data_IF_741801089583
#
_entry.id   IF_741801089583
#
_cell.length_a   1.000
_cell.length_b   1.000
_cell.length_c   1.000
_cell.angle_alpha   90.00
_cell.angle_beta   90.00
_cell.angle_gamma   90.00
#
_symmetry.space_group_name_H-M   'P 1'
#
loop_
_entity.id
_entity.type
_entity.pdbx_description
1 polymer ?
#
# COMPACT_ATOMS: atom_id res chain seq x y z
N UNK A 1 7.42 7.32 5.93
CA UNK A 1 7.44 7.30 4.38
C UNK A 1 8.76 8.37 4.07
N UNK A 2 9.96 7.83 3.42
CA UNK A 2 10.17 9.61 2.98
C UNK A 2 9.90 9.62 1.58
N UNK A 3 9.43 11.00 0.96
CA UNK A 3 9.06 11.28 -0.12
C UNK A 3 10.25 11.76 -1.28
N UNK A 4 11.06 10.40 -1.28
CA UNK A 4 12.24 10.80 -1.82
C UNK A 4 13.07 9.52 -2.14
N UNK A 5 13.29 8.82 -3.35
CA UNK A 5 13.82 7.19 -3.97
C UNK A 5 15.02 7.51 -3.31
N UNK A 6 15.49 8.47 -3.26
CA UNK A 6 17.49 8.17 -3.03
C UNK A 6 17.76 7.83 -1.51
N UNK A 7 16.79 8.68 -0.55
CA UNK A 7 16.59 8.33 1.17
C UNK A 7 15.89 7.14 1.29
N UNK A 8 15.08 6.81 0.42
CA UNK A 8 14.33 5.55 0.49
C UNK A 8 15.00 4.48 0.52
N UNK A 9 16.12 3.69 -1.13
CA UNK A 9 17.44 3.25 -1.34
C UNK A 9 18.21 3.22 0.59
N UNK A 10 18.91 4.23 0.47
CA UNK A 10 19.50 4.58 1.66
C UNK A 10 19.00 3.80 2.86
N UNK A 11 17.46 3.66 3.02
CA UNK A 11 16.82 3.20 4.56
C UNK A 11 17.09 1.76 4.64
N UNK A 12 16.19 1.78 3.08
CA UNK A 12 15.99 0.39 2.70
C UNK A 12 16.97 -0.84 2.34
N UNK A 13 17.62 -0.51 1.80
CA UNK A 13 19.51 -1.34 1.08
C UNK A 13 20.80 -0.76 2.11
N UNK A 14 20.70 0.25 2.45
CA UNK A 14 21.85 1.06 3.04
C UNK A 14 22.48 1.91 2.42
N UNK A 15 23.55 2.44 3.06
CA UNK A 15 24.52 2.79 1.81
C UNK A 15 25.29 2.15 1.01
N UNK A 16 24.96 1.25 1.11
CA UNK A 16 26.11 0.51 -0.28
C UNK A 16 24.28 0.53 -1.47
N UNK A 17 22.85 -0.05 -0.94
CA UNK A 17 22.83 -0.21 -2.33
C UNK A 17 22.26 1.29 -2.92
N UNK A 18 22.20 2.45 -2.52
CA UNK A 18 22.34 3.71 -2.85
C UNK A 18 23.78 3.62 -3.83
N UNK A 19 25.23 3.25 -3.18
CA UNK A 19 26.37 3.40 -3.65
C UNK A 19 26.67 2.97 -4.97
N UNK A 20 25.53 1.38 -4.99
CA UNK A 20 25.80 0.69 -6.16
C UNK A 20 24.65 1.48 -7.16
N UNK A 21 23.38 2.08 -6.97
CA UNK A 21 22.69 2.72 -7.54
C UNK A 21 22.89 3.85 -8.48
N UNK A 22 23.57 4.64 -7.61
CA UNK A 22 24.49 5.31 -8.36
C UNK A 22 25.74 5.60 -8.82
N UNK A 23 26.30 4.87 -8.66
CA UNK A 23 27.70 4.29 -9.56
C UNK A 23 27.10 3.10 -10.71
N UNK A 24 25.82 3.03 -10.95
CA UNK A 24 25.00 2.97 -12.19
C UNK A 24 24.81 3.59 -13.27
N UNK A 25 24.05 4.98 -12.42
CA UNK A 25 23.76 6.08 -12.98
C UNK A 25 25.25 6.77 -13.77
N UNK A 26 26.08 6.86 -12.96
CA UNK A 26 27.80 7.72 -13.44
C UNK A 26 28.00 6.41 -14.38
N UNK A 27 28.05 5.39 -13.88
CA UNK A 27 28.29 4.62 -15.53
C UNK A 27 28.29 4.72 -16.89
N UNK A 28 26.45 5.10 -17.16
CA UNK A 28 25.83 4.86 -18.03
C UNK A 28 25.96 6.42 -18.32
N UNK A 29 25.23 7.60 -17.60
CA UNK A 29 26.14 8.83 -18.30
C UNK A 29 27.60 9.04 -18.81
N UNK A 30 28.42 8.36 -18.17
CA UNK A 30 29.86 8.68 -18.83
C UNK A 30 30.09 7.93 -19.46
N UNK A 31 29.33 6.54 -20.13
CA UNK A 31 29.73 6.13 -21.45
C UNK A 31 28.52 6.75 -22.31
N UNK A 32 27.69 7.19 -21.92
CA UNK A 32 26.81 8.13 -23.21
C UNK A 32 27.68 9.42 -23.78
N UNK A 33 27.97 10.28 -22.55
CA UNK A 33 28.64 11.44 -22.57
C UNK A 33 30.38 10.99 -23.66
N UNK A 34 30.92 9.89 -23.16
CA UNK A 34 32.24 9.28 -23.77
C UNK A 34 31.64 9.00 -25.43
N UNK A 35 30.64 8.17 -25.42
CA UNK A 35 29.83 7.67 -26.91
C UNK A 35 29.05 8.82 -28.21
N UNK A 36 28.95 9.74 -27.18
CA UNK A 36 27.54 10.72 -28.05
C UNK A 36 28.42 10.98 -29.74
N UNK A 37 29.53 11.29 -29.43
CA UNK A 37 30.13 11.74 -31.00
C UNK A 37 30.50 10.68 -31.92
N UNK A 38 30.33 9.08 -31.53
CA UNK A 38 30.32 8.29 -32.34
C UNK A 38 28.71 8.28 -33.04
N UNK A 39 27.91 8.10 -32.49
CA UNK A 39 26.45 7.34 -32.90
C UNK A 39 26.15 8.11 -34.50
N UNK A 40 25.18 7.31 -34.85
CA UNK A 40 25.06 7.83 -36.32
C UNK A 40 23.51 8.61 -35.90
N UNK A 41 23.26 9.16 -37.06
CA UNK A 41 21.97 9.92 -36.64
C UNK A 41 20.33 9.47 -35.85
N UNK A 42 20.29 8.30 -36.52
CA UNK A 42 19.00 7.16 -35.74
C UNK A 42 19.27 7.36 -34.46
N UNK A 43 20.69 6.61 -34.28
CA UNK A 43 21.00 6.23 -32.67
C UNK A 43 20.84 7.36 -32.10
N UNK A 44 21.38 8.38 -32.44
CA UNK A 44 21.40 9.71 -31.74
C UNK A 44 19.84 10.22 -30.96
N UNK A 45 18.70 9.39 -32.00
CA UNK A 45 17.97 9.91 -31.10
C UNK A 45 17.24 9.49 -30.30
N UNK A 46 17.29 7.65 -30.77
CA UNK A 46 17.26 6.74 -29.60
C UNK A 46 17.62 7.29 -28.08
N UNK A 47 19.00 7.48 -28.04
CA UNK A 47 19.77 7.68 -27.27
C UNK A 47 19.53 8.98 -26.61
N UNK A 48 18.94 10.32 -26.97
CA UNK A 48 18.55 11.55 -26.63
C UNK A 48 17.19 11.10 -25.90
N UNK A 49 16.36 10.51 -26.77
CA UNK A 49 14.69 10.52 -26.09
C UNK A 49 15.02 9.46 -24.52
N UNK A 50 15.75 7.90 -24.71
CA UNK A 50 15.93 7.59 -23.67
C UNK A 50 16.71 7.88 -22.41
N UNK A 51 17.73 8.78 -22.75
CA UNK A 51 18.57 9.45 -21.75
C UNK A 51 17.88 10.81 -20.91
N UNK A 52 16.80 10.91 -21.56
CA UNK A 52 15.86 12.40 -20.81
C UNK A 52 14.85 11.70 -20.42
N UNK A 53 14.11 10.63 -20.64
CA UNK A 53 12.55 10.14 -20.05
C UNK A 53 13.79 9.78 -18.79
N UNK A 54 14.94 9.07 -18.74
CA UNK A 54 15.26 8.63 -17.42
C UNK A 54 16.15 9.84 -16.78
N UNK A 55 16.67 10.63 -16.98
CA UNK A 55 16.77 12.60 -16.36
C UNK A 55 15.78 12.52 -15.71
N UNK A 56 14.06 12.86 -16.40
CA UNK A 56 13.03 13.19 -15.84
C UNK A 56 12.52 12.52 -14.71
N UNK A 57 13.00 11.00 -15.30
CA UNK A 57 12.30 10.10 -13.81
C UNK A 57 13.24 10.35 -12.38
N UNK A 58 14.55 10.25 -12.76
CA UNK A 58 15.55 10.63 -11.68
C UNK A 58 15.55 11.98 -11.07
N UNK A 59 14.92 13.06 -12.06
CA UNK A 59 14.51 14.05 -11.27
C UNK A 59 13.20 14.02 -10.73
N UNK A 60 12.30 13.51 -11.05
CA UNK A 60 11.06 13.08 -9.97
C UNK A 60 11.50 11.98 -8.78
N UNK A 61 12.36 11.38 -8.84
CA UNK A 61 13.25 10.42 -7.88
C UNK A 61 13.75 11.48 -6.70
N UNK A 62 14.22 12.97 -7.05
CA UNK A 62 14.50 13.96 -5.84
C UNK A 62 13.09 14.41 -4.97
N UNK A 63 12.05 14.32 -5.43
CA UNK A 63 11.15 14.01 -4.55
C UNK A 63 10.28 13.37 -4.38
N UNK A 64 9.54 12.76 -5.41
CA UNK A 64 8.86 11.66 -5.29
C UNK A 64 9.24 10.18 -5.57
N UNK A 65 8.26 9.29 -5.80
CA UNK A 65 8.74 7.56 -5.13
C UNK A 65 8.38 7.03 -6.60
N UNK A 66 8.46 7.77 -7.67
CA UNK A 66 8.68 6.77 -9.19
C UNK A 66 8.79 5.76 -9.37
N UNK A 67 9.81 5.06 -8.69
CA UNK A 67 10.90 4.03 -8.60
C UNK A 67 10.20 2.71 -7.59
N UNK A 68 8.88 3.16 -6.55
CA UNK A 68 8.43 2.57 -5.80
C UNK A 68 6.92 1.77 -6.84
N UNK A 69 6.78 2.85 -8.22
CA UNK A 69 5.75 2.48 -8.74
C UNK A 69 6.18 0.95 -10.11
N UNK A 70 6.26 0.21 -9.63
CA UNK A 70 6.72 -0.93 -10.94
C UNK A 70 6.48 -0.98 -12.46
N UNK A 71 5.37 -0.43 -12.67
CA UNK A 71 5.67 0.09 -14.30
C UNK A 71 6.81 1.30 -14.64
N UNK A 72 7.02 2.12 -13.27
CA UNK A 72 7.79 3.08 -14.05
C UNK A 72 9.20 2.98 -13.32
N UNK A 73 9.49 1.90 -12.69
CA UNK A 73 10.93 1.02 -12.46
C UNK A 73 11.28 0.26 -13.86
N UNK A 74 9.79 -0.72 -14.08
CA UNK A 74 10.03 -1.37 -15.32
C UNK A 74 10.52 -0.40 -16.81
N UNK A 75 9.74 0.55 -16.98
CA UNK A 75 9.82 1.74 -18.42
C UNK A 75 11.41 1.93 -17.71
N UNK A 76 11.49 2.37 -16.72
CA UNK A 76 13.01 3.03 -16.49
C UNK A 76 14.50 1.99 -16.92
N UNK A 77 14.12 0.64 -16.22
CA UNK A 77 15.11 -0.62 -16.83
C UNK A 77 14.83 -0.59 -18.70
N UNK A 78 13.89 -0.60 -19.22
CA UNK A 78 13.55 -0.33 -20.64
C UNK A 78 14.62 0.43 -21.62
N UNK A 79 14.14 1.55 -20.71
CA UNK A 79 15.59 2.63 -21.30
C UNK A 79 16.91 2.60 -21.52
N UNK A 80 16.99 2.13 -19.74
CA UNK A 80 18.65 1.27 -19.88
C UNK A 80 18.97 0.18 -20.95
N UNK A 81 17.75 -0.71 -21.21
CA UNK A 81 18.15 -1.69 -22.13
C UNK A 81 18.29 -1.04 -23.64
N UNK A 82 17.64 0.08 -24.13
CA UNK A 82 17.55 0.58 -24.94
C UNK A 82 19.18 1.64 -24.87
N UNK A 83 19.54 2.03 -24.08
CA UNK A 83 20.80 2.77 -23.91
C UNK A 83 22.38 1.52 -24.00
N UNK A 84 21.59 0.62 -23.57
CA UNK A 84 22.87 -0.67 -23.36
C UNK A 84 23.33 -0.80 -24.64
N UNK A 85 22.11 -1.24 -25.52
CA UNK A 85 22.07 -1.57 -26.45
C UNK A 85 22.63 -0.80 -27.89
N UNK A 86 22.13 0.68 -27.74
CA UNK A 86 23.04 1.88 -28.69
C UNK A 86 24.37 1.74 -28.28
N UNK A 87 24.80 1.58 -26.48
CA UNK A 87 26.24 1.57 -26.70
C UNK A 87 26.81 0.26 -27.22
N UNK A 88 26.32 -0.56 -26.91
CA UNK A 88 27.02 -2.05 -27.70
C UNK A 88 27.35 -1.61 -28.94
N UNK A 89 26.32 -1.35 -29.76
CA UNK A 89 26.10 -0.94 -31.74
C UNK A 89 27.17 -0.12 -31.95
N UNK A 90 27.45 0.93 -30.96
CA UNK A 90 28.43 2.25 -31.16
C UNK A 90 30.70 1.48 -30.60
N UNK A 91 30.87 -0.01 -30.28
CA UNK A 91 31.49 -0.72 -29.85
C UNK A 91 32.31 -0.42 -28.50
N UNK A 92 30.97 0.20 -27.48
CA UNK A 92 31.33 0.18 -26.24
C UNK A 92 31.56 -1.46 -25.91
N UNK A 93 32.88 -1.35 -25.22
CA UNK A 93 33.43 -2.41 -24.75
C UNK A 93 32.45 -2.95 -23.16
N UNK A 94 32.08 -4.58 -23.42
CA UNK A 94 31.28 -4.53 -22.51
C UNK A 94 32.18 -6.14 -22.24
N UNK A 95 32.07 -6.63 -20.96
CA UNK A 95 32.73 -7.84 -20.30
C UNK A 95 31.40 -8.64 -20.78
N UNK A 96 31.55 -9.58 -21.85
CA UNK A 96 30.31 -10.44 -22.12
C UNK A 96 30.49 -11.14 -20.79
N UNK A 97 29.58 -11.43 -20.04
CA UNK A 97 29.45 -12.16 -18.48
C UNK A 97 29.67 -13.60 -19.43
N UNK A 98 30.85 -14.46 -18.95
CA UNK A 98 31.10 -15.21 -19.84
C UNK A 98 29.77 -16.64 -20.05
N UNK A 99 29.45 -16.88 -21.39
CA UNK A 99 27.97 -17.38 -21.41
C UNK A 99 27.73 -18.85 -20.54
N UNK A 100 26.83 -18.71 -19.61
CA UNK A 100 26.83 -19.75 -18.91
C UNK A 100 26.62 -20.88 -19.86
N UNK A 101 27.47 -21.67 -19.68
CA UNK A 101 27.02 -23.04 -20.14
C UNK A 101 26.17 -23.67 -20.64
N UNK A 102 25.82 -23.95 -21.91
CA UNK A 102 24.37 -24.63 -22.26
C UNK A 102 24.23 -25.96 -21.69
N UNK A 103 24.82 -26.34 -20.15
CA UNK A 103 24.97 -27.75 -19.96
C UNK A 103 23.85 -27.63 -18.75
N UNK A 104 23.10 -28.52 -19.16
CA UNK A 104 21.44 -29.03 -18.66
C UNK A 104 22.13 -28.89 -17.65
N UNK A 105 20.97 -27.69 -17.01
CA UNK A 105 20.61 -27.93 -15.20
C UNK A 105 19.49 -28.59 -14.90
N UNK A 106 19.66 -29.71 -14.36
CA UNK A 106 18.85 -30.40 -13.83
C UNK A 106 17.86 -30.82 -14.91
N UNK A 107 18.80 -31.54 -16.34
CA UNK A 107 17.86 -31.63 -17.38
C UNK A 107 16.88 -31.10 -18.39
N UNK A 108 17.15 -29.72 -17.44
CA UNK A 108 16.33 -28.63 -18.34
C UNK A 108 17.55 -27.59 -19.25
N UNK A 109 16.87 -27.15 -20.36
CA UNK A 109 17.67 -26.51 -21.21
C UNK A 109 17.61 -24.41 -20.11
N UNK A 110 18.47 -23.98 -20.09
CA UNK A 110 18.72 -22.54 -19.19
C UNK A 110 17.44 -21.51 -19.98
N UNK A 111 17.48 -21.37 -21.21
CA UNK A 111 16.67 -20.74 -21.40
C UNK A 111 15.04 -21.13 -21.08
N UNK A 112 14.72 -21.70 -20.97
CA UNK A 112 13.62 -22.55 -20.33
C UNK A 112 13.10 -21.90 -18.63
N UNK A 113 14.70 -22.07 -18.03
CA UNK A 113 14.43 -22.13 -16.86
C UNK A 113 14.31 -20.32 -16.84
N UNK A 114 15.01 -19.54 -17.50
CA UNK A 114 15.22 -18.23 -17.65
C UNK A 114 13.71 -17.73 -18.10
N UNK A 115 12.91 -18.19 -18.82
CA UNK A 115 11.94 -17.68 -19.37
C UNK A 115 10.54 -17.56 -18.24
N UNK A 116 10.66 -19.18 -17.63
CA UNK A 116 9.85 -19.48 -16.70
C UNK A 116 10.07 -18.66 -14.73
N UNK A 117 11.65 -18.42 -14.98
CA UNK A 117 12.03 -17.53 -13.90
C UNK A 117 11.36 -15.66 -13.89
N UNK A 118 11.43 -15.44 -15.14
CA UNK A 118 10.92 -14.05 -15.79
C UNK A 118 9.43 -14.10 -15.60
N UNK A 119 8.93 -15.13 -15.98
CA UNK A 119 7.06 -15.23 -15.90
C UNK A 119 6.70 -15.08 -14.74
N UNK A 120 7.60 -15.90 -13.76
CA UNK A 120 7.22 -15.95 -12.23
C UNK A 120 7.36 -14.52 -11.17
N UNK A 121 8.68 -14.15 -12.15
CA UNK A 121 8.61 -12.69 -11.46
C UNK A 121 7.63 -11.53 -12.22
N UNK A 122 7.62 -11.76 -12.89
CA UNK A 122 6.20 -10.74 -13.31
C UNK A 122 4.67 -11.14 -12.98
N UNK A 123 4.64 -12.18 -12.57
CA UNK A 123 2.95 -13.06 -12.03
C UNK A 123 3.43 -12.18 -10.62
N UNK A 124 4.20 -12.46 -10.05
CA UNK A 124 4.91 -12.03 -8.77
C UNK A 124 4.86 -10.60 -8.62
N UNK A 125 5.26 -9.78 -9.43
CA UNK A 125 5.11 -7.77 -9.38
C UNK A 125 3.21 -7.98 -9.77
N UNK A 126 3.35 -9.03 -10.74
CA UNK A 126 1.31 -8.57 -10.83
C UNK A 126 0.28 -8.65 -9.33
N UNK A 127 0.73 -9.83 -8.76
CA UNK A 127 0.23 -9.66 -7.69
C UNK A 127 -0.53 -8.49 -6.85
N UNK A 128 0.20 -7.43 -6.55
CA UNK A 128 -0.75 -6.37 -6.02
C UNK A 128 -1.99 -6.06 -6.87
N UNK A 129 -2.01 -5.79 -8.30
CA UNK A 129 -2.91 -5.62 -9.12
C UNK A 129 -3.96 -6.42 -9.24
N UNK A 130 -3.53 -8.27 -8.71
CA UNK A 130 -4.66 -8.85 -9.31
C UNK A 130 -5.37 -9.45 -7.99
N UNK A 131 -4.94 -8.67 -6.95
CA UNK A 131 -5.31 -8.61 -5.40
C UNK A 131 -5.68 -7.28 -5.30
N UNK A 132 -6.04 -6.49 -5.44
CA UNK A 132 -7.14 -4.89 -5.76
C UNK A 132 -7.96 -5.47 -6.91
N UNK A 133 -7.81 -6.08 -7.79
CA UNK A 133 -8.98 -6.63 -8.61
C UNK A 133 -9.95 -7.46 -8.24
N UNK A 134 -9.26 -8.73 -7.21
CA UNK A 134 -10.08 -9.83 -6.67
C UNK A 134 -10.94 -8.92 -5.55
N UNK A 135 -10.69 -7.99 -4.45
CA UNK A 135 -11.38 -7.04 -3.70
C UNK A 135 -12.54 -6.28 -4.73
N UNK A 136 -12.31 -5.41 -5.77
CA UNK A 136 -13.06 -5.05 -6.61
C UNK A 136 -14.32 -5.90 -6.87
N UNK A 137 -13.84 -7.15 -7.43
CA UNK A 137 -15.28 -8.09 -7.81
C UNK A 137 -15.60 -8.27 -6.46
N UNK A 138 -14.73 -8.65 -5.04
CA UNK A 138 -15.31 -8.69 -3.34
C UNK A 138 -16.88 -8.02 -3.29
N UNK A 139 -16.61 -6.35 -3.93
CA UNK A 139 -17.49 -5.42 -3.11
C UNK A 139 -18.79 -5.79 -4.67
N UNK A 140 -18.36 -5.84 -5.67
CA UNK A 140 -19.68 -6.22 -6.99
C UNK A 140 -20.29 -7.62 -6.53
N UNK A 141 -19.78 -8.43 -5.98
CA UNK A 141 -20.78 -9.27 -5.52
C UNK A 141 -21.73 -8.92 -4.75
N UNK A 142 -20.96 -8.52 -3.18
CA UNK A 142 -21.31 -7.85 -2.42
C UNK A 142 -22.62 -6.82 -2.58
N UNK A 143 -21.78 -6.13 -3.88
CA UNK A 143 -23.70 -4.96 -4.25
C UNK A 143 -24.91 -5.69 -4.95
N UNK A 144 -24.62 -7.10 -5.77
CA UNK A 144 -25.34 -8.11 -6.25
C UNK A 144 -26.10 -8.75 -4.90
N UNK A 145 -25.85 -8.38 -3.98
CA UNK A 145 -26.72 -9.37 -2.71
C UNK A 145 -26.02 -10.63 -2.04
N UNK A 146 -24.87 -11.30 -2.97
CA UNK A 146 -24.59 -12.04 -3.07
C UNK A 146 -22.53 -12.17 -1.97
N UNK A 147 -22.92 -12.38 -0.33
CA UNK A 147 -21.96 -12.43 0.41
C UNK A 147 -21.10 -13.33 0.32
N UNK A 148 -21.73 -14.84 0.12
CA UNK A 148 -20.43 -15.87 0.03
C UNK A 148 -19.80 -15.93 -1.06
N UNK A 149 -19.82 -15.28 -2.21
CA UNK A 149 -18.91 -14.91 -3.41
C UNK A 149 -18.04 -13.56 -2.84
N UNK A 150 -18.51 -12.72 -2.51
CA UNK A 150 -18.01 -11.48 -2.23
C UNK A 150 -16.89 -11.59 -0.99
N UNK A 151 -17.31 -12.35 0.36
CA UNK A 151 -16.00 -12.92 1.18
C UNK A 151 -15.08 -13.72 0.42
N UNK A 152 -15.28 -14.38 -0.45
CA UNK A 152 -14.79 -15.48 -0.89
C UNK A 152 -13.79 -14.82 -2.04
N UNK A 153 -13.93 -14.15 -2.48
CA UNK A 153 -12.78 -12.80 -2.94
C UNK A 153 -12.29 -12.32 -2.26
N UNK A 154 -12.95 -11.64 -1.14
CA UNK A 154 -12.02 -10.46 -0.32
C UNK A 154 -10.71 -11.29 0.14
N UNK A 155 -11.15 -13.22 0.34
CA UNK A 155 -10.24 -13.94 0.82
C UNK A 155 -8.96 -14.27 -0.27
N UNK A 156 -9.33 -13.98 -1.39
CA UNK A 156 -8.18 -14.58 -2.30
C UNK A 156 -7.64 -13.12 -2.36
N UNK A 157 -8.07 -11.77 -1.93
CA UNK A 157 -6.83 -10.21 -1.61
C UNK A 157 -6.18 -10.88 -1.06
N UNK A 158 -6.60 -11.10 0.12
CA UNK A 158 -6.15 -11.28 1.08
C UNK A 158 -4.89 -12.36 1.31
N UNK A 159 -5.19 -13.33 0.17
CA UNK A 159 -4.59 -14.40 0.08
C UNK A 159 -3.20 -14.01 -0.91
N UNK A 160 -3.48 -13.57 -1.74
CA UNK A 160 -2.57 -12.68 -2.96
C UNK A 160 -1.31 -11.17 -1.82
N UNK A 161 -1.90 -10.28 -0.87
CA UNK A 161 -1.44 -9.54 -0.50
C UNK A 161 -1.71 -9.70 1.12
N UNK A 162 -0.87 -10.64 1.94
CA UNK A 162 -1.05 -11.00 3.08
C UNK A 162 -0.59 -9.68 4.08
N UNK A 163 -0.10 -9.28 3.54
CA UNK A 163 0.72 -7.97 4.40
C UNK A 163 0.31 -6.59 4.28
N UNK A 164 -1.72 -6.86 3.88
CA UNK A 164 -2.16 -5.33 3.20
C UNK A 164 -3.50 -5.12 3.86
N UNK A 165 -3.36 -4.35 4.97
CA UNK A 165 -3.97 -4.39 6.80
C UNK A 165 -5.58 -3.92 6.21
N UNK A 166 -5.87 -3.40 4.37
CA UNK A 166 -7.05 -2.73 3.59
C UNK A 166 -7.72 -4.19 3.61
N UNK A 167 -7.52 -5.32 2.93
CA UNK A 167 -8.13 -6.34 3.08
C UNK A 167 -8.77 -7.12 4.06
N UNK A 168 -8.31 -7.37 5.04
CA UNK A 168 -8.95 -7.18 6.39
C UNK A 168 -9.88 -6.32 7.11
N UNK A 169 -9.25 -5.14 6.44
CA UNK A 169 -11.17 -4.02 7.18
C UNK A 169 -11.80 -4.25 6.39
N UNK A 170 -11.65 -4.70 4.87
CA UNK A 170 -13.12 -5.18 3.94
C UNK A 170 -13.31 -6.19 4.44
N UNK A 171 -13.22 -7.42 4.63
CA UNK A 171 -13.57 -8.56 5.06
C UNK A 171 -14.06 -8.45 6.78
N UNK A 172 -13.48 -7.80 7.22
CA UNK A 172 -14.07 -7.38 8.31
C UNK A 172 -15.34 -6.87 8.55
N UNK A 173 -15.68 -5.60 7.65
CA UNK A 173 -16.55 -4.63 7.61
C UNK A 173 -17.91 -6.07 7.28
N UNK A 174 -17.38 -6.68 6.57
CA UNK A 174 -18.79 -7.80 5.79
C UNK A 174 -19.23 -8.53 6.75
N UNK A 175 -18.16 -9.36 7.67
CA UNK A 175 -18.66 -10.04 9.07
C UNK A 175 -19.35 -9.32 9.77
N UNK A 176 -18.65 -8.07 10.26
CA UNK A 176 -19.39 -7.13 11.31
C UNK A 176 -21.12 -7.08 11.01
N UNK A 177 -21.18 -6.43 9.28
CA UNK A 177 -22.59 -6.47 8.76
C UNK A 177 -23.37 -7.64 8.95
N UNK A 178 -22.88 -8.77 8.62
CA UNK A 178 -23.64 -9.94 8.95
C UNK A 178 -24.25 -10.55 9.99
N UNK A 179 -23.10 -10.21 11.33
CA UNK A 179 -23.20 -10.31 12.10
C UNK A 179 -24.60 -9.66 13.25
N UNK A 180 -24.31 -8.33 12.64
CA UNK A 180 -25.07 -7.54 13.21
C UNK A 180 -26.99 -7.51 12.61
N UNK A 181 -26.86 -7.94 11.41
CA UNK A 181 -27.69 -8.51 10.52
C UNK A 181 -28.54 -9.56 11.16
N UNK A 182 -27.84 -10.80 11.80
CA UNK A 182 -28.12 -11.74 12.24
C UNK A 182 -28.01 -11.84 13.65
N UNK A 183 -27.92 -11.13 14.42
CA UNK A 183 -27.56 -10.66 15.69
C UNK A 183 -26.70 -12.35 16.46
N UNK A 184 -25.50 -12.57 15.70
CA UNK A 184 -24.72 -13.48 15.68
C UNK A 184 -23.21 -12.90 16.52
N UNK A 185 -23.24 -13.92 18.08
CA UNK A 185 -21.71 -13.14 17.95
C UNK A 185 -20.91 -13.62 17.26
N UNK A 186 -20.77 -14.99 17.20
CA UNK A 186 -19.49 -15.75 16.20
C UNK A 186 -19.49 -15.13 14.82
N UNK A 187 -20.29 -14.49 14.81
CA UNK A 187 -19.81 -13.46 13.48
C UNK A 187 -18.70 -12.00 13.32
N UNK A 188 -19.40 -11.70 14.54
CA UNK A 188 -18.61 -10.33 15.35
C UNK A 188 -17.24 -10.78 15.60
N UNK A 189 -17.19 -11.82 16.37
CA UNK A 189 -16.14 -12.31 16.70
C UNK A 189 -15.09 -12.67 15.83
N UNK A 190 -15.53 -13.37 14.59
CA UNK A 190 -14.72 -13.19 13.36
C UNK A 190 -14.46 -11.92 12.92
N UNK A 191 -14.84 -10.93 12.59
CA UNK A 191 -14.82 -9.60 12.50
C UNK A 191 -13.80 -9.29 13.15
N UNK A 192 -14.38 -9.06 14.69
CA UNK A 192 -12.89 -8.51 15.55
C UNK A 192 -11.74 -9.31 15.50
N UNK A 193 -11.50 -10.96 14.91
CA UNK A 193 -10.65 -11.34 14.78
C UNK A 193 -9.65 -10.96 13.29
N UNK A 194 -10.63 -10.43 12.10
CA UNK A 194 -9.42 -9.50 11.25
C UNK A 194 -9.21 -8.55 11.53
N UNK A 195 -9.84 -7.63 11.67
CA UNK A 195 -9.33 -6.31 12.54
C UNK A 195 -8.31 -6.36 13.02
N UNK A 196 -8.23 -7.43 14.19
CA UNK A 196 -6.91 -7.49 14.80
C UNK A 196 -5.68 -7.76 14.55
N UNK A 197 -6.22 -9.09 13.15
CA UNK A 197 -5.44 -9.54 12.31
C UNK A 197 -4.16 -8.49 11.33
N UNK A 198 -5.43 -7.25 11.06
CA UNK A 198 -5.29 -6.19 10.20
C UNK A 198 -4.49 -5.00 10.88
N UNK A 199 -4.33 -5.10 12.52
CA UNK A 199 -3.53 -3.91 13.43
C UNK A 199 -2.28 -5.08 13.30
N UNK A 200 -2.76 -6.20 13.79
CA UNK A 200 -0.92 -7.24 13.12
C UNK A 200 -0.16 -6.53 11.99
N UNK A 201 -0.60 -6.67 11.19
CA UNK A 201 0.31 -6.96 9.76
C UNK A 201 0.65 -4.62 9.87
N UNK A 202 -0.07 -3.96 10.11
CA UNK A 202 0.35 -2.79 10.28
C UNK A 202 -0.50 -1.71 11.33
N UNK A 203 0.34 -1.61 12.36
CA UNK A 203 0.29 -1.21 13.63
C UNK A 203 0.07 0.55 13.15
N UNK A 204 0.83 1.28 12.20
CA UNK A 204 0.36 2.78 11.67
C UNK A 204 -1.06 2.89 11.13
N UNK A 205 -1.88 1.94 10.59
CA UNK A 205 -2.96 2.26 9.95
C UNK A 205 -4.40 2.32 10.67
N UNK A 206 -4.83 2.97 11.16
CA UNK A 206 -5.94 3.34 12.26
C UNK A 206 -7.63 2.49 12.25
N UNK A 207 -7.65 2.24 10.43
CA UNK A 207 -9.10 1.93 10.44
C UNK A 207 -9.60 0.61 10.69
N UNK A 208 -8.87 -0.52 10.75
CA UNK A 208 -8.70 -1.91 11.29
C UNK A 208 -8.92 -1.31 13.50
N UNK A 209 -8.38 -0.29 13.90
CA UNK A 209 -8.25 -0.35 14.69
C UNK A 209 -9.63 0.75 15.48
N UNK A 210 -10.26 1.34 14.34
CA UNK A 210 -11.58 2.26 14.50
C UNK A 210 -12.79 1.95 14.44
N UNK A 211 -12.18 0.47 13.27
CA UNK A 211 -13.41 -0.68 13.13
C UNK A 211 -13.78 -1.30 14.42
N UNK A 212 -12.82 -1.70 14.91
CA UNK A 212 -12.68 -2.62 15.92
C UNK A 212 -13.69 -2.00 17.14
N UNK A 213 -13.25 -0.70 17.21
CA UNK A 213 -13.51 0.61 18.67
C UNK A 213 -15.01 0.63 18.30
N UNK A 214 -15.56 1.04 17.36
CA UNK A 214 -16.79 1.17 16.18
C UNK A 214 -17.97 -0.26 16.84
N UNK A 215 -17.31 -1.09 16.54
CA UNK A 215 -17.74 -2.51 16.89
C UNK A 215 -18.13 -2.72 18.41
N UNK A 216 -17.06 -2.61 18.84
CA UNK A 216 -17.33 -2.55 20.66
C UNK A 216 -18.35 -1.85 21.14
N UNK A 217 -18.20 -0.10 20.80
CA UNK A 217 -19.27 0.89 20.80
C UNK A 217 -20.64 0.17 20.61
N UNK A 218 -20.82 0.25 19.49
CA UNK A 218 -22.10 0.27 18.88
C UNK A 218 -22.90 -1.69 19.39
N UNK A 219 -22.13 -2.31 19.17
CA UNK A 219 -22.53 -3.83 19.35
C UNK A 219 -21.77 -4.73 20.64
N UNK A 220 -21.54 -3.50 21.38
CA UNK A 220 -20.59 -4.53 22.81
C UNK A 220 -22.07 -5.32 23.40
N UNK A 221 -22.86 -5.14 23.16
CA UNK A 221 -23.72 -6.30 23.72
C UNK A 221 -24.26 -7.53 23.09
N UNK A 222 -24.13 -7.88 21.90
CA UNK A 222 -24.10 -8.73 21.19
C UNK A 222 -22.88 -9.72 21.58
N UNK A 223 -21.41 -9.51 21.77
CA UNK A 223 -20.51 -9.86 22.12
C UNK A 223 -20.60 -10.72 23.00
N UNK A 224 -19.74 -12.05 22.80
CA UNK A 224 -19.07 -12.31 23.98
C UNK A 224 -18.71 -12.38 25.48
N UNK A 225 -17.33 -11.49 24.74
CA UNK A 225 -16.36 -10.42 25.62
C UNK A 225 -16.92 -9.05 25.31
N UNK A 226 -17.87 -8.16 25.70
CA UNK A 226 -17.48 -6.61 25.49
C UNK A 226 -16.31 -5.95 26.20
N UNK A 227 -15.70 -5.12 25.56
CA UNK A 227 -14.67 -4.24 25.57
C UNK A 227 -14.75 -3.66 27.13
N UNK A 228 -14.35 -3.19 27.70
CA UNK A 228 -14.38 -2.10 28.81
C UNK A 228 -14.56 -0.94 28.48
N UNK A 229 -15.10 0.58 29.15
CA UNK A 229 -14.64 1.50 29.07
C UNK A 229 -13.21 2.22 28.63
N UNK A 230 -12.54 1.38 29.57
CA UNK A 230 -11.00 1.75 29.77
C UNK A 230 -10.14 1.26 28.76
N UNK A 231 -10.29 0.11 28.37
CA UNK A 231 -9.76 -0.41 26.82
C UNK A 231 -10.55 0.33 25.31
N UNK A 232 -11.30 0.82 25.59
CA UNK A 232 -11.84 1.60 24.31
C UNK A 232 -11.55 3.33 24.22
N UNK A 233 -11.06 3.78 25.42
CA UNK A 233 -10.06 4.68 25.86
C UNK A 233 -8.54 4.50 25.03
N UNK A 234 -8.62 3.49 26.48
CA UNK A 234 -7.22 2.91 25.71
C UNK A 234 -6.60 3.13 24.11
N UNK A 235 -7.29 2.40 23.28
CA UNK A 235 -7.74 1.93 21.54
C UNK A 235 -7.61 3.56 21.17
N UNK A 236 -8.76 4.24 21.74
CA UNK A 236 -8.70 5.60 20.56
C UNK A 236 -7.51 6.72 20.96
N UNK A 237 -7.24 6.48 22.39
CA UNK A 237 -5.75 7.40 22.61
C UNK A 237 -4.20 6.92 21.54
N UNK A 238 -4.78 5.68 21.77
CA UNK A 238 -3.24 5.45 20.48
C UNK A 238 -3.60 5.23 18.84
N UNK A 239 -4.84 5.05 18.57
CA UNK A 239 -5.32 6.08 17.31
C UNK A 239 -5.07 7.29 16.61
N UNK A 240 -5.22 8.39 17.68
CA UNK A 240 -4.99 9.80 18.41
C UNK A 240 -3.56 10.16 18.34
N UNK A 241 -2.82 8.87 19.05
CA UNK A 241 -1.09 8.91 18.81
C UNK A 241 -0.73 9.11 17.54
N UNK A 242 -1.44 7.71 16.46
CA UNK A 242 -1.19 7.31 15.33
C UNK A 242 -1.08 8.57 14.22
N UNK A 243 -2.34 8.86 14.42
CA UNK A 243 -3.13 10.22 13.11
C UNK A 243 -3.94 11.26 13.97
N UNK A 244 -2.79 12.06 14.95
CA UNK A 244 -3.45 13.29 15.59
C UNK A 244 -4.20 14.03 14.70
N UNK A 245 -4.06 14.38 13.85
CA UNK A 245 -5.06 15.41 12.57
C UNK A 245 -5.83 14.95 11.84
N UNK A 246 -6.45 12.84 12.01
CA UNK A 246 -7.60 12.86 11.40
C UNK A 246 -8.78 13.00 11.49
N UNK A 247 -9.40 13.43 10.40
CA UNK A 247 -11.03 13.64 10.97
C UNK A 247 -11.81 12.57 12.02
N UNK A 248 -11.61 11.38 10.73
CA UNK A 248 -12.18 9.88 11.40
C UNK A 248 -11.69 9.87 12.96
N UNK A 249 -10.51 10.00 13.11
CA UNK A 249 -10.19 9.71 14.72
C UNK A 249 -10.84 10.83 15.76
N UNK A 250 -10.48 11.87 15.33
CA UNK A 250 -11.01 12.72 16.63
C UNK A 250 -12.89 12.75 16.51
N UNK A 251 -13.34 12.35 15.27
CA UNK A 251 -14.67 12.00 15.59
C UNK A 251 -15.22 10.84 16.20
N UNK A 252 -14.52 9.78 15.80
CA UNK A 252 -14.24 8.38 16.84
C UNK A 252 -13.85 8.88 18.38
N UNK A 253 -13.43 9.69 18.46
CA UNK A 253 -12.62 10.05 20.08
C UNK A 253 -13.99 10.56 20.62
N UNK A 254 -14.87 11.41 20.31
CA UNK A 254 -16.01 11.98 20.35
C UNK A 254 -16.69 11.04 21.06
N UNK A 255 -16.83 10.50 20.14
CA UNK A 255 -18.17 9.53 20.14
C UNK A 255 -17.66 8.27 21.38
N UNK A 256 -16.22 7.79 21.34
CA UNK A 256 -16.11 6.81 22.79
C UNK A 256 -16.11 8.27 24.43
N UNK A 257 -15.89 9.26 23.98
CA UNK A 257 -15.68 9.92 25.31
C UNK A 257 -17.89 10.11 25.54
N UNK A 258 -18.50 10.46 24.50
CA UNK A 258 -19.65 10.26 25.30
C UNK A 258 -20.20 8.96 25.60
N UNK A 259 -19.88 7.80 24.68
CA UNK A 259 -20.37 6.23 25.19
C UNK A 259 -19.51 6.18 27.07
N UNK A 260 -18.48 6.63 26.97
CA UNK A 260 -18.16 6.21 28.48
C UNK A 260 -18.77 7.17 29.04
N UNK A 261 -19.53 8.04 29.20
CA UNK A 261 -20.18 9.15 29.99
C UNK A 261 -19.75 10.34 30.26
N UNK A 262 -18.71 10.73 29.43
CA UNK A 262 -17.88 12.01 29.58
C UNK A 262 -18.47 13.02 28.58
N UNK A 263 -19.71 12.82 28.92
CA UNK A 263 -20.65 14.04 27.81
C UNK A 263 -20.36 15.63 27.51
N UNK A 264 -19.70 15.81 28.76
CA UNK A 264 -18.58 17.26 28.70
C UNK A 264 -18.28 17.47 27.65
N UNK A 265 -17.02 16.79 27.97
CA UNK A 265 -15.49 16.66 27.31
C UNK A 265 -16.19 15.99 25.74
N UNK A 266 -17.22 15.61 25.69
CA UNK A 266 -17.46 15.30 23.90
C UNK A 266 -17.99 16.72 23.07
N UNK A 267 -18.76 17.36 24.07
CA UNK A 267 -19.37 18.43 23.40
C UNK A 267 -18.57 19.06 23.67
N UNK A 268 -17.63 19.24 24.23
CA UNK A 268 -16.64 20.12 24.10
C UNK A 268 -15.45 20.41 22.91
N UNK A 269 -15.03 18.65 22.83
CA UNK A 269 -14.35 18.27 21.53
C UNK A 269 -15.28 18.69 20.54
N UNK A 270 -16.63 18.32 20.06
CA UNK A 270 -17.45 18.13 19.16
C UNK A 270 -17.53 19.85 18.62
N UNK A 271 -17.47 20.53 19.18
CA UNK A 271 -17.60 22.29 19.24
C UNK A 271 -15.86 22.22 18.52
N UNK A 272 -15.01 22.17 19.24
CA UNK A 272 -13.62 22.54 18.62
C UNK A 272 -13.61 22.12 17.08
N UNK A 273 -13.89 20.91 17.08
CA UNK A 273 -14.08 20.27 15.74
C UNK A 273 -15.34 21.24 14.81
N UNK A 274 -16.25 21.81 14.97
CA UNK A 274 -16.87 22.05 14.13
C UNK A 274 -16.05 23.93 13.86
N UNK A 275 -15.73 24.67 14.85
CA UNK A 275 -15.14 25.63 15.00
C UNK A 275 -14.14 25.51 13.83
N UNK A 276 -13.29 24.29 13.96
CA UNK A 276 -12.22 24.16 12.73
C UNK A 276 -12.93 23.83 11.22
N UNK A 277 -14.05 23.17 11.41
CA UNK A 277 -14.72 22.96 10.19
C UNK A 277 -16.23 23.08 10.13
N UNK A 278 -16.53 24.52 10.13
CA UNK A 278 -18.05 24.66 9.93
C UNK A 278 -19.03 24.37 9.28
N UNK A 279 -18.54 24.07 8.12
CA UNK A 279 -19.40 23.35 6.48
C UNK A 279 -19.37 21.94 6.48
N UNK A 280 -18.86 21.44 7.44
CA UNK A 280 -18.95 19.67 7.58
C UNK A 280 -20.35 19.35 8.23
N UNK A 281 -21.21 18.65 7.66
CA UNK A 281 -22.69 18.16 7.72
C UNK A 281 -22.23 17.22 8.89
N UNK A 282 -21.19 16.09 8.46
CA UNK A 282 -20.79 15.20 9.64
C UNK A 282 -20.19 15.57 10.97
N UNK A 283 -19.61 16.79 11.02
CA UNK A 283 -19.53 17.36 12.34
C UNK A 283 -20.38 17.99 12.59
N UNK A 284 -21.44 18.76 12.30
CA UNK A 284 -22.66 18.99 12.98
C UNK A 284 -23.70 18.07 13.38
N UNK A 285 -23.50 16.98 12.48
CA UNK A 285 -24.68 15.95 12.76
C UNK A 285 -23.57 14.89 14.12
N UNK A 286 -22.73 15.21 14.38
CA UNK A 286 -21.83 14.51 15.99
C UNK A 286 -22.05 15.47 16.95
N UNK A 287 -22.20 16.72 16.52
CA UNK A 287 -22.22 17.79 17.53
C UNK A 287 -23.44 17.40 18.27
N UNK A 288 -24.64 17.92 17.24
CA UNK A 288 -25.96 17.22 17.60
C UNK A 288 -26.68 15.90 18.59
N UNK A 289 -25.21 14.64 17.76
CA UNK A 289 -25.78 13.56 18.23
C UNK A 289 -25.26 13.75 20.37
N UNK A 290 -24.23 14.16 20.27
CA UNK A 290 -23.63 14.20 22.05
C UNK A 290 -24.37 15.31 22.63
N UNK A 291 -25.56 16.14 22.01
CA UNK A 291 -25.36 17.45 22.92
C UNK A 291 -27.19 16.84 23.46
N UNK A 292 -27.68 15.83 22.73
CA UNK A 292 -29.35 15.73 23.83
C UNK A 292 -28.87 14.93 24.75
N UNK A 293 -27.93 14.16 25.08
CA UNK A 293 -27.58 13.41 26.27
C UNK A 293 -26.91 14.34 27.52
#
# INVERSE_FOLDING_TARGET
FVHNDYLQFAIELGLIGLGLFLLLLFRVYGQLLRFRHRAVAEQRVALILAATAMTSMLAHALVDYPFYIPILLATFGAYLAIINQQLIDMGAAYKVLPKITQQTVLGLRPAFISKGLLLAFMLWLGLPAFSQMASLYGLNQLQRANTQSGLAWYGVARMLQPRSPVYYWNEGQVWQNLGVAQKKSDLLEKSIALFNKGIEVNGYEVNNLLAKIALYRQYGYLLKQPATPLDMMAWINLAKLLQPFSLTVQMEEVRCLAFVGEHQKAREQAQLLLTKRPLSKTVQNLLASVSHD
#
